data_IF_529434844991
#
_entry.id   IF_529434844991
#
_cell.length_a   1.000
_cell.length_b   1.000
_cell.length_c   1.000
_cell.angle_alpha   90.00
_cell.angle_beta   90.00
_cell.angle_gamma   90.00
#
_symmetry.space_group_name_H-M   'P 1'
#
loop_
_entity.id
_entity.type
_entity.pdbx_description
1 polymer ?
#
# COMPACT_ATOMS: atom_id res chain seq x y z
N UNK A 1 -9.26 14.85 -16.35
CA UNK A 1 -9.50 15.72 -14.87
C UNK A 1 -9.14 16.57 -15.33
N UNK A 2 -10.04 18.07 -14.48
CA UNK A 2 -9.47 19.57 -14.70
C UNK A 2 -8.51 19.90 -14.13
N UNK A 3 -7.51 20.33 -14.23
CA UNK A 3 -6.62 21.18 -13.34
C UNK A 3 -6.67 21.88 -12.44
N UNK A 4 -7.84 22.39 -11.65
CA UNK A 4 -8.30 22.37 -10.60
C UNK A 4 -8.64 21.84 -9.52
N UNK A 5 -8.73 20.08 -9.87
CA UNK A 5 -9.02 19.27 -8.89
C UNK A 5 -7.50 18.43 -8.58
N UNK A 6 -6.44 18.48 -9.43
CA UNK A 6 -5.01 18.22 -9.33
C UNK A 6 -4.37 19.47 -8.06
N UNK A 7 -4.81 20.56 -8.60
CA UNK A 7 -4.13 21.78 -7.47
C UNK A 7 -4.80 21.74 -5.97
N UNK A 8 -6.24 20.93 -5.95
CA UNK A 8 -6.87 20.98 -4.53
C UNK A 8 -6.46 19.65 -3.70
N UNK A 9 -5.46 18.73 -4.80
CA UNK A 9 -5.19 17.05 -3.80
C UNK A 9 -3.64 17.65 -3.40
N UNK A 10 -3.07 18.18 -4.52
CA UNK A 10 -1.90 18.86 -3.89
C UNK A 10 -2.01 19.69 -2.75
N UNK A 11 -2.61 20.49 -2.43
CA UNK A 11 -2.65 21.60 -1.42
C UNK A 11 -3.29 20.99 -0.07
N UNK A 12 -4.13 19.84 -0.43
CA UNK A 12 -4.55 19.13 0.42
C UNK A 12 -3.38 17.73 1.53
N UNK A 13 -2.32 17.22 0.40
CA UNK A 13 -1.41 16.78 0.66
C UNK A 13 -0.59 17.59 1.46
N UNK A 14 -0.24 18.76 0.83
CA UNK A 14 0.97 19.87 1.44
C UNK A 14 0.33 20.55 3.15
N UNK A 15 -1.43 20.08 3.46
CA UNK A 15 -1.81 20.96 4.83
C UNK A 15 -1.83 19.91 5.44
N UNK A 16 -1.78 18.31 5.08
CA UNK A 16 -1.46 17.44 6.07
C UNK A 16 -0.13 17.01 6.61
N UNK A 17 0.69 17.65 5.88
CA UNK A 17 1.93 17.80 6.12
C UNK A 17 1.99 19.03 6.87
N UNK A 18 1.92 19.92 6.76
CA UNK A 18 2.26 21.28 7.64
C UNK A 18 1.47 21.29 8.74
N UNK A 19 0.37 20.25 9.13
CA UNK A 19 -0.84 20.34 10.18
C UNK A 19 0.21 19.39 11.23
N UNK A 20 0.91 18.60 10.82
CA UNK A 20 2.46 17.60 11.38
C UNK A 20 2.81 18.57 11.99
N UNK A 21 3.78 19.65 11.63
CA UNK A 21 4.75 20.50 12.16
C UNK A 21 3.93 21.73 13.18
N UNK A 22 2.56 21.86 12.92
CA UNK A 22 2.29 22.73 14.14
C UNK A 22 1.77 22.35 15.15
N UNK A 23 1.46 21.28 15.66
CA UNK A 23 0.86 20.72 16.87
C UNK A 23 1.98 20.19 17.80
N UNK A 24 3.44 20.73 17.59
CA UNK A 24 4.66 20.17 18.33
C UNK A 24 4.48 20.87 19.46
N UNK A 25 3.65 22.53 18.97
CA UNK A 25 4.86 24.26 20.05
C UNK A 25 4.02 24.44 20.97
N UNK A 26 2.65 23.65 21.03
CA UNK A 26 1.63 24.48 22.58
C UNK A 26 1.47 23.92 23.52
N UNK A 27 1.99 22.23 23.62
CA UNK A 27 1.85 21.79 25.00
C UNK A 27 3.16 21.67 25.99
N UNK A 28 3.35 23.28 26.35
CA UNK A 28 3.82 23.45 27.90
C UNK A 28 3.56 24.29 28.75
N UNK A 29 2.36 23.91 29.94
CA UNK A 29 2.00 24.20 30.90
C UNK A 29 0.23 24.69 30.97
N UNK A 30 -0.29 23.31 31.73
CA UNK A 30 -0.90 22.96 32.39
C UNK A 30 -0.98 21.40 32.77
N UNK A 31 -0.38 21.40 34.19
CA UNK A 31 -0.44 20.41 34.77
C UNK A 31 -1.90 19.14 34.91
N UNK A 32 -1.94 18.74 33.89
CA UNK A 32 -3.34 17.84 33.41
C UNK A 32 -2.40 16.20 34.29
N UNK A 33 -3.05 15.20 34.33
CA UNK A 33 -2.17 14.22 34.38
C UNK A 33 -2.06 13.46 33.55
N UNK A 34 -1.08 12.63 33.26
CA UNK A 34 -0.55 12.23 31.89
C UNK A 34 -1.91 11.13 31.38
N UNK A 35 -2.37 11.77 30.08
CA UNK A 35 -3.60 10.84 29.22
C UNK A 35 -2.90 9.13 29.26
N UNK A 36 -3.57 8.13 30.09
CA UNK A 36 -2.96 6.89 29.90
C UNK A 36 -2.88 6.66 28.50
N UNK A 37 -1.72 6.31 27.58
CA UNK A 37 -1.02 6.05 26.45
C UNK A 37 -2.44 4.84 26.11
N UNK A 38 -3.72 5.88 25.23
CA UNK A 38 -4.44 5.26 24.52
C UNK A 38 -3.55 4.17 23.65
N UNK A 39 -3.91 2.73 24.09
CA UNK A 39 -3.38 1.43 22.91
C UNK A 39 -4.16 1.38 21.65
N UNK A 40 -3.13 2.59 20.69
CA UNK A 40 -3.17 2.49 19.68
C UNK A 40 -3.58 1.30 18.47
N UNK A 41 -4.66 1.41 18.10
CA UNK A 41 -5.61 0.19 17.54
C UNK A 41 -4.53 0.01 16.16
N UNK A 42 -4.17 -1.19 15.74
CA UNK A 42 -3.55 -1.74 15.38
C UNK A 42 -4.19 -2.49 13.71
N UNK A 43 -4.38 -2.02 12.83
CA UNK A 43 -4.56 -2.67 11.24
C UNK A 43 -3.78 -3.90 10.39
N UNK A 44 -4.10 -4.81 10.75
CA UNK A 44 -3.11 -5.80 9.54
C UNK A 44 -3.29 -5.54 8.15
N UNK A 45 -2.34 -5.02 7.22
CA UNK A 45 -1.99 -4.76 5.99
C UNK A 45 -1.57 -5.42 5.31
N UNK A 46 -1.94 -6.25 4.58
CA UNK A 46 -1.11 -6.95 3.28
C UNK A 46 -0.62 -6.35 2.03
N UNK A 47 0.27 -5.86 1.73
CA UNK A 47 0.85 -4.77 0.88
C UNK A 47 1.44 -6.24 -0.65
N UNK A 48 0.64 -5.92 -1.78
CA UNK A 48 1.26 -7.04 -2.85
C UNK A 48 1.93 -6.18 -4.01
N UNK A 49 1.59 -4.70 -4.00
CA UNK A 49 1.98 -4.01 -5.20
C UNK A 49 3.54 -2.77 -4.77
N UNK A 50 3.15 -1.94 -4.63
CA UNK A 50 3.86 -0.74 -4.63
C UNK A 50 4.31 -1.21 -2.94
N UNK A 51 2.86 -1.31 -2.30
CA UNK A 51 3.06 -1.73 -0.43
C UNK A 51 3.99 -2.59 -0.26
N UNK A 52 4.68 -3.45 -0.67
CA UNK A 52 5.76 -4.53 -0.52
C UNK A 52 6.84 -3.54 -0.02
N UNK A 53 6.83 -2.49 -0.75
CA UNK A 53 8.25 -1.94 0.15
C UNK A 53 8.52 -0.96 1.27
N UNK A 54 9.05 -1.46 2.39
CA UNK A 54 9.10 -1.00 3.20
C UNK A 54 9.45 0.58 3.68
N UNK A 55 10.39 0.52 2.39
CA UNK A 55 10.78 2.07 2.10
C UNK A 55 10.10 2.60 1.62
N UNK A 56 9.39 2.37 0.99
CA UNK A 56 8.08 3.00 0.05
C UNK A 56 6.62 3.57 1.22
N UNK A 57 6.23 2.17 1.66
CA UNK A 57 5.58 2.56 3.05
C UNK A 57 6.00 3.57 3.68
N UNK A 58 6.82 3.60 4.49
CA UNK A 58 7.90 4.28 5.45
C UNK A 58 7.07 5.75 5.34
N UNK A 59 7.19 6.25 4.13
CA UNK A 59 6.85 7.57 3.49
C UNK A 59 5.68 7.89 4.13
N UNK A 60 4.78 6.93 4.13
CA UNK A 60 3.38 7.59 4.50
C UNK A 60 2.65 6.62 6.01
N UNK A 61 3.05 5.54 6.36
CA UNK A 61 3.22 5.27 7.62
C UNK A 61 4.24 4.91 8.45
N UNK A 62 4.80 5.83 9.07
CA UNK A 62 6.16 5.62 9.55
C UNK A 62 5.72 4.59 10.80
N UNK A 63 4.84 4.32 11.26
CA UNK A 63 5.00 3.17 12.73
C UNK A 63 4.48 2.04 12.53
N UNK A 64 5.12 1.54 10.76
CA UNK A 64 4.98 0.63 10.71
C UNK A 64 5.51 -0.25 10.64
N UNK A 65 5.06 -1.78 11.07
CA UNK A 65 5.99 -2.81 11.81
C UNK A 65 5.35 -3.96 10.15
N UNK A 66 6.69 -4.41 10.24
CA UNK A 66 6.99 -5.60 9.39
C UNK A 66 6.68 -6.96 10.53
N UNK A 67 5.16 -7.71 9.69
CA UNK A 67 4.84 -8.94 10.36
C UNK A 67 5.91 -10.52 9.74
N UNK A 68 5.13 -10.47 8.47
CA UNK A 68 6.31 -11.74 7.70
C UNK A 68 5.78 -11.51 6.10
N UNK A 69 6.15 -12.26 5.37
CA UNK A 69 5.65 -12.41 4.02
C UNK A 69 4.14 -13.73 4.11
N UNK A 70 3.08 -13.42 2.94
CA UNK A 70 1.90 -13.91 2.67
C UNK A 70 1.89 -13.87 1.11
N UNK A 71 1.04 -14.83 1.41
CA UNK A 71 0.43 -15.01 -0.10
C UNK A 71 -0.89 -15.22 0.23
N UNK A 72 -1.65 -14.44 -1.30
CA UNK A 72 -3.12 -14.82 -1.27
C UNK A 72 -4.13 -15.81 -2.40
N UNK A 73 -4.05 -16.90 -2.00
CA UNK A 73 -4.63 -17.87 -3.22
C UNK A 73 -5.73 -17.62 -3.68
N UNK A 74 -5.55 -18.28 -5.52
CA UNK A 74 -6.71 -17.80 -5.91
C UNK A 74 -6.55 -16.05 -7.03
N UNK A 75 -5.65 -15.98 -6.70
CA UNK A 75 -5.57 -14.37 -7.19
C UNK A 75 -4.16 -14.59 -8.01
N UNK A 76 -4.38 -13.36 -9.37
CA UNK A 76 -3.23 -12.90 -9.95
C UNK A 76 -3.48 -11.35 -9.75
N UNK A 77 -1.98 -11.15 -9.89
CA UNK A 77 -1.59 -9.48 -10.48
C UNK A 77 -1.72 -9.21 -11.70
N UNK A 78 -2.06 -8.45 -11.97
CA UNK A 78 -2.64 -7.18 -13.42
C UNK A 78 -2.57 -5.84 -13.22
N UNK A 79 -2.32 -5.20 -13.86
CA UNK A 79 -2.37 -3.74 -14.08
C UNK A 79 -2.93 -3.08 -14.63
N UNK A 80 -4.31 -3.21 -13.68
CA UNK A 80 -5.72 -2.56 -13.73
C UNK A 80 -6.22 -1.01 -13.90
N UNK A 81 -4.91 -0.37 -13.25
CA UNK A 81 -5.47 1.45 -13.21
C UNK A 81 -3.93 1.80 -13.81
N UNK A 82 -4.57 2.83 -14.98
CA UNK A 82 -3.46 3.84 -15.04
C UNK A 82 -2.88 5.19 -14.47
N UNK A 83 -1.71 5.02 -14.12
CA UNK A 83 -1.02 6.03 -13.10
C UNK A 83 -0.12 6.92 -14.25
N UNK A 84 -0.67 8.00 -14.51
CA UNK A 84 0.08 9.29 -15.39
C UNK A 84 1.11 9.57 -14.63
N UNK A 85 1.41 9.75 -13.24
CA UNK A 85 2.46 9.79 -12.60
C UNK A 85 3.58 9.04 -12.29
N UNK A 86 2.88 7.58 -12.49
CA UNK A 86 4.30 6.12 -12.83
C UNK A 86 4.23 6.53 -14.32
N UNK A 87 3.58 6.96 -15.26
CA UNK A 87 3.80 6.62 -16.58
C UNK A 87 3.30 5.41 -17.20
N UNK A 88 2.53 4.50 -16.41
CA UNK A 88 1.81 3.03 -16.56
C UNK A 88 1.04 2.96 -15.80
N UNK A 89 0.62 1.25 -16.25
CA UNK A 89 -0.16 0.38 -15.26
C UNK A 89 0.50 0.12 -14.02
N UNK A 90 -0.72 0.44 -12.94
CA UNK A 90 -0.35 -0.16 -11.38
C UNK A 90 -0.83 -0.91 -11.30
N UNK A 91 -0.90 -1.99 -10.12
CA UNK A 91 -1.02 -3.12 -9.45
C UNK A 91 -2.57 -3.04 -9.18
N UNK A 92 -3.44 -4.66 -9.30
CA UNK A 92 -4.62 -4.93 -8.73
C UNK A 92 -4.94 -6.05 -8.80
N UNK A 93 -5.39 -6.73 -7.67
CA UNK A 93 -5.75 -8.36 -8.14
C UNK A 93 -6.93 -8.38 -8.54
N UNK A 94 -6.99 -9.82 -10.01
CA UNK A 94 -8.08 -10.61 -10.32
C UNK A 94 -8.08 -11.45 -9.76
N UNK A 95 -9.73 -12.28 -9.31
CA UNK A 95 -10.25 -13.75 -9.70
C UNK A 95 -9.44 -14.53 -10.36
N UNK A 96 -8.45 -15.82 -10.31
CA UNK A 96 -7.81 -16.78 -10.86
C UNK A 96 -7.86 -18.05 -10.06
N UNK A 97 -8.89 -19.07 -10.21
CA UNK A 97 -8.35 -20.24 -9.52
C UNK A 97 -7.08 -20.88 -9.42
N UNK A 98 -6.48 -21.54 -8.81
CA UNK A 98 -4.92 -21.99 -8.49
C UNK A 98 -3.88 -20.57 -8.87
N UNK A 99 -4.44 -19.46 -8.90
CA UNK A 99 -3.21 -18.07 -9.15
C UNK A 99 -2.57 -18.19 -7.48
N UNK A 100 -1.80 -17.39 -7.46
CA UNK A 100 -1.21 -17.48 -6.56
C UNK A 100 -0.59 -15.70 -6.25
N UNK A 101 -0.47 -14.39 -5.53
CA UNK A 101 -0.38 -13.11 -5.34
C UNK A 101 0.28 -13.75 -3.73
N UNK A 102 1.86 -12.96 -3.85
CA UNK A 102 2.81 -13.05 -3.28
C UNK A 102 2.52 -11.33 -2.79
N UNK A 103 2.63 -10.97 -0.99
CA UNK A 103 3.19 -9.80 -0.93
C UNK A 103 3.61 -10.12 0.78
N UNK A 104 3.58 -9.00 1.41
CA UNK A 104 4.36 -8.67 3.00
C UNK A 104 3.41 -7.94 3.49
N UNK A 105 3.03 -8.37 5.25
CA UNK A 105 2.05 -8.13 5.83
C UNK A 105 2.64 -7.67 7.00
N UNK A 106 2.22 -5.82 6.98
CA UNK A 106 2.62 -5.02 8.09
C UNK A 106 1.72 -4.89 9.00
N UNK A 107 1.57 -4.36 10.30
CA UNK A 107 1.06 -3.84 11.24
C UNK A 107 1.25 -2.66 11.06
N UNK A 108 0.02 -1.85 10.75
CA UNK A 108 -0.25 -0.13 10.84
C UNK A 108 -1.16 0.66 11.94
N UNK A 109 -0.95 1.81 12.19
CA UNK A 109 -2.11 2.01 12.87
C UNK A 109 -3.42 2.72 12.37
N UNK A 110 -4.99 2.47 13.06
CA UNK A 110 -5.33 2.71 11.99
C UNK A 110 -5.88 4.11 11.62
N UNK A 111 -5.10 4.70 12.02
CA UNK A 111 -4.98 6.19 11.35
C UNK A 111 -4.27 6.52 10.68
N UNK A 112 -3.05 5.99 10.39
CA UNK A 112 -2.49 5.52 9.07
C UNK A 112 -2.86 5.10 7.92
N UNK A 113 -3.56 3.78 8.54
CA UNK A 113 -4.30 2.89 7.45
C UNK A 113 -5.81 4.03 6.73
N UNK A 114 -5.88 5.00 7.24
CA UNK A 114 -7.30 5.90 7.38
C UNK A 114 -6.33 7.01 6.44
N UNK A 115 -5.22 7.74 6.45
CA UNK A 115 -4.20 8.43 5.77
C UNK A 115 -4.19 7.74 4.22
N UNK A 116 -3.86 6.55 4.29
CA UNK A 116 -3.98 5.69 3.02
C UNK A 116 -4.94 5.38 2.31
N UNK A 117 -5.71 5.33 3.08
CA UNK A 117 -7.44 5.27 2.03
C UNK A 117 -7.35 6.35 1.31
N UNK A 118 -6.74 7.56 1.66
CA UNK A 118 -7.17 8.80 0.89
C UNK A 118 -6.13 8.84 -0.02
N UNK A 119 -5.03 8.21 -0.26
CA UNK A 119 -3.48 8.03 -0.82
C UNK A 119 -4.00 7.06 -1.74
N UNK A 120 -4.44 6.26 -1.61
CA UNK A 120 -5.29 5.17 -2.32
C UNK A 120 -6.80 5.49 -3.12
N UNK A 121 -7.17 6.57 -3.34
CA UNK A 121 -7.87 7.19 -4.09
C UNK A 121 -9.39 6.74 -3.24
N UNK A 122 -9.44 6.26 -2.01
CA UNK A 122 -10.84 5.27 -1.72
C UNK A 122 -11.88 6.01 -1.39
N UNK A 123 -11.87 7.63 -1.21
CA UNK A 123 -12.87 8.28 -1.50
C UNK A 123 -13.27 8.87 -2.84
N UNK A 124 -12.78 8.20 -3.50
CA UNK A 124 -13.14 8.59 -4.86
C UNK A 124 -13.32 7.57 -5.82
N UNK A 125 -13.30 6.30 -5.01
CA UNK A 125 -13.64 4.91 -5.64
C UNK A 125 -13.26 4.44 -6.62
N UNK A 126 -11.57 4.57 -6.75
CA UNK A 126 -10.68 4.21 -7.33
C UNK A 126 -10.03 3.35 -7.18
N UNK A 127 -9.66 3.34 -6.03
CA UNK A 127 -9.48 1.61 -4.86
C UNK A 127 -10.87 1.40 -3.85
N UNK A 128 -10.61 0.32 -3.43
CA UNK A 128 -11.44 0.04 -2.21
C UNK A 128 -10.40 -0.73 -1.46
N UNK A 129 -10.55 -0.43 0.10
CA UNK A 129 -10.09 -1.32 1.02
C UNK A 129 -10.73 -2.24 1.44
N UNK A 130 -10.15 -3.78 1.28
CA UNK A 130 -11.30 -4.81 1.56
C UNK A 130 -10.07 -6.08 2.42
N UNK A 131 -10.96 -6.53 2.92
CA UNK A 131 -10.21 -8.12 4.00
C UNK A 131 -10.42 -9.19 3.71
N UNK A 132 -8.76 -9.89 3.31
CA UNK A 132 -8.94 -10.63 2.50
C UNK A 132 -8.39 -11.54 3.63
N UNK A 133 -8.87 -13.26 3.46
CA UNK A 133 -7.60 -13.77 4.20
C UNK A 133 -6.53 -14.28 3.63
N UNK A 134 -5.56 -14.12 3.98
CA UNK A 134 -3.85 -14.60 3.71
C UNK A 134 -3.57 -15.26 4.21
N UNK A 135 -2.41 -16.40 3.45
CA UNK A 135 -1.98 -17.49 3.40
C UNK A 135 0.10 -17.04 4.55
N UNK A 136 -0.30 -16.47 5.53
CA UNK A 136 1.02 -16.40 6.10
C UNK A 136 2.34 -17.43 5.86
N UNK A 137 3.82 -17.17 5.85
CA UNK A 137 4.79 -17.76 5.97
C UNK A 137 4.70 -19.30 6.70
N UNK A 138 3.88 -19.23 7.93
CA UNK A 138 4.09 -19.64 9.41
C UNK A 138 3.08 -20.78 8.96
N UNK A 139 2.32 -21.04 8.06
CA UNK A 139 1.36 -21.78 7.23
C UNK A 139 -0.45 -21.68 7.80
N UNK A 140 -0.69 -20.42 8.90
CA UNK A 140 -1.57 -19.53 9.06
C UNK A 140 -2.11 -18.49 8.35
N UNK A 141 -3.60 -18.62 8.37
CA UNK A 141 -4.13 -18.06 8.38
C UNK A 141 -4.58 -16.45 8.67
N UNK A 142 -4.46 -15.18 8.05
CA UNK A 142 -4.66 -14.18 8.66
C UNK A 142 -5.74 -13.07 7.86
N UNK A 143 -6.53 -12.73 8.46
CA UNK A 143 -7.58 -11.54 7.54
C UNK A 143 -6.65 -9.87 8.09
N UNK A 144 -6.49 -10.01 6.54
CA UNK A 144 -5.28 -8.60 6.28
C UNK A 144 -6.56 -7.62 5.31
N UNK A 145 -6.22 -6.28 5.40
CA UNK A 145 -7.12 -5.53 4.83
C UNK A 145 -5.69 -4.93 3.72
N UNK A 146 -6.26 -5.13 2.19
CA UNK A 146 -5.93 -4.57 1.29
C UNK A 146 -6.19 -3.67 0.19
N UNK A 147 -5.30 -2.80 -0.89
CA UNK A 147 -6.17 -2.51 -1.98
C UNK A 147 -6.51 -2.61 -3.24
N UNK A 148 -7.90 -2.84 -3.78
CA UNK A 148 -8.28 -3.12 -4.84
C UNK A 148 -8.80 -2.34 -5.48
N UNK A 149 -8.33 -2.17 -6.87
CA UNK A 149 -8.92 -1.44 -7.72
C UNK A 149 -10.59 -2.09 -8.09
N UNK A 150 -11.34 -0.69 -7.93
CA UNK A 150 -13.06 -0.77 -8.13
C UNK A 150 -13.53 -1.09 -9.23
N UNK A 151 -12.82 -0.27 -10.32
CA UNK A 151 -13.42 -0.32 -11.96
C UNK A 151 -12.07 -0.91 -12.63
N UNK A 152 -11.38 -2.17 -12.47
CA UNK A 152 -10.47 -2.22 -13.43
C UNK A 152 -10.74 -2.40 -14.98
N UNK A 153 -9.58 -1.37 -15.15
CA UNK A 153 -9.31 -1.07 -17.03
C UNK A 153 -8.06 -1.69 -17.07
N UNK A 154 -7.67 -1.40 -19.12
CA UNK A 154 -6.99 -2.35 -19.28
C UNK A 154 -7.23 -3.74 -19.52
N UNK A 155 -5.69 -5.04 -19.63
CA UNK A 155 -4.54 -4.63 -18.92
C UNK A 155 -4.01 -3.39 -19.61
N UNK A 156 -3.16 -2.79 -18.51
CA UNK A 156 -1.74 -1.74 -19.29
C UNK A 156 -0.62 -2.50 -18.59
N UNK A 157 0.37 -1.90 -19.90
CA UNK A 157 1.65 -2.22 -19.37
C UNK A 157 2.32 -1.55 -18.57
N UNK A 158 3.06 -2.17 -17.06
CA UNK A 158 3.32 -1.80 -16.05
C UNK A 158 4.39 -0.62 -16.11
N UNK A 159 3.88 0.59 -15.19
CA UNK A 159 4.54 1.25 -15.24
C UNK A 159 6.60 0.91 -14.83
N UNK A 160 7.41 1.03 -15.29
CA UNK A 160 8.86 0.62 -15.14
C UNK A 160 9.26 1.23 -13.64
N UNK A 161 9.10 2.14 -13.08
CA UNK A 161 9.30 2.81 -12.05
C UNK A 161 8.33 1.95 -10.77
N UNK A 162 7.04 1.76 -11.26
CA UNK A 162 6.81 0.76 -10.17
C UNK A 162 6.90 -0.74 -10.38
N UNK A 163 7.21 -1.42 -10.80
CA UNK A 163 7.65 -2.60 -11.07
C UNK A 163 9.03 -1.83 -10.62
N UNK A 164 9.83 -1.20 -10.20
CA UNK A 164 11.10 -1.32 -9.24
C UNK A 164 10.84 -1.10 -7.85
N UNK A 165 9.72 -0.83 -7.73
CA UNK A 165 9.36 0.00 -6.36
C UNK A 165 8.90 -1.87 -5.67
N UNK A 166 8.04 -2.62 -6.13
CA UNK A 166 7.59 -3.53 -6.49
C UNK A 166 8.84 -4.63 -6.19
N UNK A 167 9.93 -4.72 -6.82
CA UNK A 167 11.26 -5.57 -7.16
C UNK A 167 11.85 -5.36 -5.84
N UNK A 168 11.66 -3.82 -5.26
CA UNK A 168 12.94 -3.72 -4.11
C UNK A 168 12.24 -4.41 -3.07
N UNK A 169 10.80 -4.06 -2.76
CA UNK A 169 10.01 -4.73 -1.82
C UNK A 169 10.49 -5.91 -1.51
N UNK A 170 10.05 -6.71 -2.94
CA UNK A 170 9.95 -8.26 -2.84
C UNK A 170 11.28 -8.75 -2.46
N UNK A 171 12.71 -8.12 -2.92
CA UNK A 171 13.85 -8.07 -2.68
C UNK A 171 14.41 -8.08 -0.69
N UNK A 172 13.78 -6.55 -0.46
CA UNK A 172 13.97 -6.58 1.29
C UNK A 172 13.43 -7.24 2.06
N UNK A 173 12.40 -8.35 1.83
CA UNK A 173 11.84 -8.90 2.38
C UNK A 173 11.95 -10.56 1.92
N UNK A 174 12.82 -11.14 1.35
CA UNK A 174 12.66 -11.94 0.58
C UNK A 174 11.90 -13.26 0.13
N UNK A 175 10.86 -12.46 -0.75
CA UNK A 175 9.88 -13.00 -0.77
C UNK A 175 10.27 -13.76 -2.14
N UNK A 176 9.31 -14.56 -2.45
CA UNK A 176 9.44 -16.12 -3.00
C UNK A 176 10.39 -15.87 -4.29
N UNK A 177 11.35 -16.80 -4.31
CA UNK A 177 11.80 -16.11 -5.63
C UNK A 177 11.73 -16.48 -6.72
N UNK A 178 10.55 -17.48 -7.52
CA UNK A 178 10.02 -17.49 -8.48
C UNK A 178 9.21 -16.38 -8.93
N UNK A 179 8.97 -15.55 -7.48
CA UNK A 179 7.81 -14.02 -7.81
C UNK A 179 8.62 -13.30 -8.32
N UNK A 180 9.97 -12.93 -7.15
CA UNK A 180 10.56 -12.07 -7.66
C UNK A 180 11.54 -12.18 -8.93
N UNK A 181 11.75 -13.52 -9.56
CA UNK A 181 12.48 -13.88 -10.87
C UNK A 181 11.07 -13.21 -12.21
N UNK A 182 9.75 -13.61 -11.77
CA UNK A 182 8.68 -13.38 -12.62
C UNK A 182 8.59 -11.59 -12.87
N UNK A 183 8.79 -10.66 -11.77
CA UNK A 183 8.77 -9.61 -11.45
C UNK A 183 9.90 -8.65 -12.52
N UNK A 184 11.19 -9.06 -11.61
CA UNK A 184 12.37 -8.98 -12.91
C UNK A 184 11.91 -8.88 -14.39
N UNK A 185 11.61 -10.35 -15.30
CA UNK A 185 11.23 -10.70 -16.53
C UNK A 185 10.06 -9.81 -16.67
N UNK A 186 9.42 -9.27 -16.05
CA UNK A 186 8.59 -8.24 -16.53
C UNK A 186 9.08 -7.06 -16.85
N UNK A 187 10.03 -6.46 -16.09
CA UNK A 187 10.80 -5.37 -15.75
C UNK A 187 11.51 -5.07 -16.75
N UNK A 188 12.55 -6.43 -17.28
CA UNK A 188 13.02 -6.52 -18.49
C UNK A 188 12.60 -6.29 -19.79
N UNK A 189 11.48 -6.23 -20.05
CA UNK A 189 10.82 -6.27 -21.54
C UNK A 189 10.80 -4.88 -21.30
N UNK A 190 10.68 -3.74 -21.12
CA UNK A 190 10.31 -2.37 -21.41
C UNK A 190 11.89 -1.80 -21.36
N UNK A 191 12.87 -2.55 -21.23
CA UNK A 191 14.46 -2.10 -21.11
C UNK A 191 14.59 -1.82 -22.53
#
# INVERSE_FOLDING_TARGET
MPLAQIKEREGMKRKIILIKSFCLIVAMAIGFGQPSAEKEELVLHFGYGSNMSESYMRQYTPSLKYVMNAQLPNFEIQFRKYSNNMGGGISSIIEKPGGMVYGVMYYITKKEMDELDILEDVPLGIYKRETFQVLGEDGKWYEADLYRVTEPKGPYEPAKKYLDIMISGATEHNINKNWLKKLKLMRAKYD
#
